data_IF_836423956750
#
_entry.id   IF_836423956750
#
_cell.length_a   1.000
_cell.length_b   1.000
_cell.length_c   1.000
_cell.angle_alpha   90.00
_cell.angle_beta   90.00
_cell.angle_gamma   90.00
#
_symmetry.space_group_name_H-M   'P 1'
#
loop_
_entity.id
_entity.type
_entity.pdbx_description
1 polymer ?
#
# COMPACT_ATOMS: atom_id res chain seq x y z
N UNK A 1 -55.54 -16.10 14.14
CA UNK A 1 -54.20 -16.25 14.92
C UNK A 1 -53.44 -16.17 13.40
N UNK A 2 -52.49 -15.29 13.53
CA UNK A 2 -51.95 -14.29 12.98
C UNK A 2 -50.38 -14.49 13.51
N UNK A 3 -49.22 -15.59 12.70
CA UNK A 3 -47.63 -16.20 13.07
C UNK A 3 -47.22 -15.04 12.57
N UNK A 4 -47.14 -13.60 13.81
CA UNK A 4 -46.05 -12.94 12.92
C UNK A 4 -44.38 -13.32 12.79
N UNK A 5 -43.69 -14.16 12.03
CA UNK A 5 -43.05 -14.65 11.68
C UNK A 5 -41.13 -13.44 12.12
N UNK A 6 -41.15 -13.92 13.60
CA UNK A 6 -40.61 -13.25 13.45
C UNK A 6 -38.60 -13.34 12.77
N UNK A 7 -38.78 -12.82 11.58
CA UNK A 7 -37.00 -12.88 11.52
C UNK A 7 -36.21 -13.09 12.32
N UNK A 8 -35.45 -14.27 12.56
CA UNK A 8 -33.93 -14.03 13.68
C UNK A 8 -32.97 -13.03 13.46
N UNK A 9 -32.63 -12.75 14.65
CA UNK A 9 -31.92 -11.20 14.66
C UNK A 9 -30.33 -12.06 14.24
N UNK A 10 -30.31 -13.11 14.43
CA UNK A 10 -28.46 -13.80 13.96
C UNK A 10 -28.25 -13.17 12.78
N UNK A 11 -29.32 -13.24 11.85
CA UNK A 11 -28.93 -13.25 10.01
C UNK A 11 -28.21 -11.12 10.61
N UNK A 12 -28.88 -10.79 11.36
CA UNK A 12 -28.46 -9.13 11.62
C UNK A 12 -26.88 -8.99 12.05
N UNK A 13 -26.25 -10.29 13.22
CA UNK A 13 -24.67 -10.49 13.38
C UNK A 13 -23.96 -10.85 12.79
N UNK A 14 -24.29 -11.08 11.41
CA UNK A 14 -22.94 -10.99 10.44
C UNK A 14 -22.67 -9.87 9.46
N UNK A 15 -23.60 -8.74 10.39
CA UNK A 15 -23.30 -7.70 9.38
C UNK A 15 -22.14 -6.74 10.40
N UNK A 16 -21.75 -7.23 11.61
CA UNK A 16 -21.35 -6.02 12.71
C UNK A 16 -19.63 -6.53 12.96
N UNK A 17 -19.13 -7.12 11.81
CA UNK A 17 -17.26 -7.31 12.27
C UNK A 17 -16.85 -6.57 10.75
N UNK A 18 -16.06 -5.18 10.89
CA UNK A 18 -15.37 -4.73 9.70
C UNK A 18 -14.23 -5.74 10.09
N UNK A 19 -13.72 -6.09 8.21
CA UNK A 19 -12.51 -6.71 8.03
C UNK A 19 -11.52 -5.72 8.77
N UNK A 20 -10.66 -6.83 8.68
CA UNK A 20 -9.36 -6.02 8.61
C UNK A 20 -8.77 -4.93 7.37
N UNK A 21 -8.54 -3.82 7.90
CA UNK A 21 -8.57 -2.78 6.87
C UNK A 21 -7.58 -3.12 5.75
N UNK A 22 -7.62 -2.76 4.39
CA UNK A 22 -6.38 -2.49 3.36
C UNK A 22 -5.51 -2.01 4.61
N UNK A 23 -3.73 -2.35 3.50
CA UNK A 23 -2.94 -1.83 4.35
C UNK A 23 -2.80 -0.59 4.69
N UNK A 24 -1.89 0.18 5.80
CA UNK A 24 -2.25 1.50 6.19
C UNK A 24 -1.59 2.58 4.80
N UNK A 25 -3.04 3.41 4.91
CA UNK A 25 -2.73 4.40 3.79
C UNK A 25 -3.67 4.70 2.28
N UNK A 26 -4.65 3.23 2.42
CA UNK A 26 -5.33 3.05 1.44
C UNK A 26 -6.58 3.04 1.44
N UNK A 27 -7.11 4.00 1.30
CA UNK A 27 -8.98 4.22 1.89
C UNK A 27 -9.65 3.61 0.91
N UNK A 28 -9.44 2.02 0.25
CA UNK A 28 -10.24 1.19 0.02
C UNK A 28 -11.74 0.58 0.51
N UNK A 29 -12.40 0.80 0.23
CA UNK A 29 -13.89 0.36 0.40
C UNK A 29 -14.01 -1.73 0.71
N UNK A 30 -12.68 -2.00 1.02
CA UNK A 30 -12.17 -3.49 0.76
C UNK A 30 -11.36 -3.82 1.44
N UNK A 31 -11.48 -4.93 2.15
CA UNK A 31 -10.58 -6.00 3.58
C UNK A 31 -9.19 -6.19 2.51
N UNK A 32 -8.56 -6.31 3.99
CA UNK A 32 -7.14 -7.69 3.46
C UNK A 32 -7.46 -8.84 2.65
N UNK A 33 -8.66 -9.33 2.28
CA UNK A 33 -9.49 -10.65 1.95
C UNK A 33 -10.29 -10.18 0.77
N UNK A 34 -9.64 -8.48 0.46
CA UNK A 34 -10.68 -8.61 -0.76
C UNK A 34 -12.29 -8.33 -0.99
N UNK A 35 -12.81 -8.49 0.37
CA UNK A 35 -14.60 -8.27 0.83
C UNK A 35 -15.05 -6.79 0.66
N UNK A 36 -15.83 -6.27 0.90
CA UNK A 36 -16.41 -5.32 1.84
C UNK A 36 -16.34 -5.33 3.24
N UNK A 37 -15.53 -4.15 3.41
CA UNK A 37 -14.88 -4.03 4.31
C UNK A 37 -15.74 -3.93 5.53
N UNK A 38 -16.55 -2.82 5.08
CA UNK A 38 -17.43 -2.37 6.60
C UNK A 38 -18.94 -2.80 6.48
N UNK A 39 -19.85 -2.31 7.92
CA UNK A 39 -21.19 -2.64 7.46
C UNK A 39 -21.91 -2.24 6.35
N UNK A 40 -21.62 -0.67 6.08
CA UNK A 40 -21.99 0.52 4.86
C UNK A 40 -21.38 -0.13 3.58
N UNK A 41 -20.38 -0.89 3.86
CA UNK A 41 -19.84 -1.02 1.55
C UNK A 41 -20.50 -2.49 1.66
N UNK A 42 -20.58 -3.51 2.70
CA UNK A 42 -21.45 -4.89 2.98
C UNK A 42 -22.81 -4.68 2.10
N UNK A 43 -23.72 -3.29 2.47
CA UNK A 43 -24.72 -3.16 2.53
C UNK A 43 -25.31 -2.45 1.04
N UNK A 44 -23.76 -1.91 0.80
CA UNK A 44 -23.71 -0.99 -0.92
C UNK A 44 -23.46 -2.03 -2.07
N UNK A 45 -22.61 -3.40 -1.29
CA UNK A 45 -22.58 -4.31 -2.67
C UNK A 45 -23.64 -4.61 -2.73
N UNK A 46 -24.40 -5.34 -1.70
CA UNK A 46 -25.47 -6.07 -2.02
C UNK A 46 -27.01 -5.26 -2.65
N UNK A 47 -26.99 -3.72 -2.48
CA UNK A 47 -27.81 -3.26 -2.56
C UNK A 47 -27.82 -2.87 -4.05
N UNK A 48 -26.45 -2.53 -4.67
CA UNK A 48 -25.69 -1.97 -5.58
C UNK A 48 -24.51 -2.60 -6.13
N UNK A 49 -24.30 -3.73 -6.61
CA UNK A 49 -23.49 -4.98 -6.35
C UNK A 49 -22.19 -3.99 -7.52
N UNK A 50 -23.50 -3.90 -8.79
CA UNK A 50 -22.11 -3.59 -9.65
C UNK A 50 -21.63 -2.40 -9.87
N UNK A 51 -22.18 -1.33 -9.41
CA UNK A 51 -21.45 0.10 -8.84
C UNK A 51 -20.65 -0.24 -7.80
N UNK A 52 -20.91 -0.89 -6.44
CA UNK A 52 -19.81 -1.03 -5.80
C UNK A 52 -18.24 -1.53 -6.37
N UNK A 53 -18.74 -2.96 -7.10
CA UNK A 53 -17.85 -3.06 -7.73
C UNK A 53 -16.81 -2.41 -8.87
N UNK A 54 -17.12 -1.46 -9.44
CA UNK A 54 -16.58 -0.58 -10.60
C UNK A 54 -15.95 0.30 -9.66
N UNK A 55 -16.66 1.11 -8.76
CA UNK A 55 -16.03 1.71 -8.01
C UNK A 55 -14.85 0.75 -7.31
N UNK A 56 -14.69 -0.35 -6.89
CA UNK A 56 -13.23 -0.86 -6.29
C UNK A 56 -12.08 -0.92 -7.36
N UNK A 57 -12.75 -1.75 -8.82
CA UNK A 57 -12.44 -1.51 -10.13
C UNK A 57 -11.49 -0.13 -10.48
N UNK A 58 -12.16 0.95 -10.31
CA UNK A 58 -11.20 2.13 -10.36
C UNK A 58 -10.63 2.64 -9.44
N UNK A 59 -10.48 2.32 -7.90
CA UNK A 59 -9.80 2.78 -6.86
C UNK A 59 -8.48 2.16 -6.86
N UNK A 60 -8.59 0.27 -7.50
CA UNK A 60 -7.63 -0.39 -7.35
C UNK A 60 -6.75 0.03 -8.90
N UNK A 61 -7.09 0.49 -9.79
CA UNK A 61 -6.83 0.95 -10.50
C UNK A 61 -5.90 2.12 -10.43
N UNK A 62 -6.21 3.01 -9.88
CA UNK A 62 -5.46 4.14 -9.29
C UNK A 62 -4.28 3.78 -8.32
N UNK A 63 -4.75 2.64 -6.91
CA UNK A 63 -3.92 2.07 -6.18
C UNK A 63 -2.51 1.68 -7.03
N UNK A 64 -2.61 0.56 -8.19
CA UNK A 64 -1.76 -0.16 -9.14
C UNK A 64 -0.31 1.05 -9.47
N UNK A 65 -1.59 2.13 -9.92
CA UNK A 65 -0.64 3.18 -10.90
C UNK A 65 -0.15 3.96 -9.70
N UNK A 66 -0.19 4.26 -8.91
CA UNK A 66 0.68 5.20 -8.10
C UNK A 66 1.51 4.39 -7.60
N UNK A 67 1.19 3.00 -7.23
CA UNK A 67 2.03 1.82 -6.36
C UNK A 67 3.26 1.35 -7.19
N UNK A 68 3.23 1.08 -8.23
CA UNK A 68 4.13 1.29 -9.30
C UNK A 68 4.95 2.23 -9.45
N UNK A 69 4.46 3.31 -9.42
CA UNK A 69 5.29 4.46 -10.24
C UNK A 69 6.21 4.64 -8.48
N UNK A 70 5.63 4.73 -7.23
CA UNK A 70 6.45 5.02 -6.04
C UNK A 70 7.24 3.68 -5.95
N UNK A 71 6.83 2.59 -6.15
CA UNK A 71 8.03 1.17 -5.96
C UNK A 71 9.07 1.75 -7.13
N UNK A 72 9.05 2.20 -8.35
CA UNK A 72 9.85 2.23 -9.36
C UNK A 72 11.16 3.50 -8.74
N UNK A 73 10.46 4.62 -7.89
CA UNK A 73 11.16 5.46 -7.74
C UNK A 73 11.90 5.40 -6.48
N UNK A 74 11.11 4.60 -5.18
CA UNK A 74 12.13 3.94 -3.94
C UNK A 74 13.25 3.25 -4.45
N UNK A 75 12.80 2.35 -5.72
CA UNK A 75 14.16 1.25 -6.05
C UNK A 75 15.16 2.30 -6.81
N UNK A 76 14.40 3.43 -7.58
CA UNK A 76 15.77 4.58 -7.73
C UNK A 76 16.71 5.21 -7.19
N UNK A 77 15.83 5.62 -5.60
CA UNK A 77 16.73 6.16 -4.67
C UNK A 77 17.76 5.43 -3.90
N UNK A 78 16.91 3.71 -3.48
CA UNK A 78 18.18 3.22 -3.50
C UNK A 78 19.61 2.94 -4.14
N UNK A 79 19.18 2.89 -5.29
CA UNK A 79 20.55 2.39 -6.05
C UNK A 79 20.99 3.66 -6.29
N UNK A 80 20.41 5.07 -6.51
CA UNK A 80 20.89 6.46 -6.44
C UNK A 80 21.78 6.39 -4.61
N UNK A 81 21.57 6.29 -3.97
CA UNK A 81 21.95 6.03 -2.35
C UNK A 81 22.84 5.17 -2.31
N UNK A 82 22.87 3.88 -2.85
CA UNK A 82 24.23 2.67 -2.88
C UNK A 82 25.41 3.20 -3.66
N UNK A 83 24.68 3.89 -4.76
CA UNK A 83 26.60 4.43 -5.92
C UNK A 83 27.00 5.41 -5.22
N UNK A 84 26.40 6.34 -4.11
CA UNK A 84 26.59 7.35 -4.21
C UNK A 84 27.44 7.21 -2.53
N UNK A 85 27.87 5.97 -1.79
CA UNK A 85 28.65 5.43 -0.64
C UNK A 85 29.84 5.80 -0.70
N UNK A 86 30.38 5.65 -1.63
CA UNK A 86 31.80 6.53 -1.37
C UNK A 86 32.15 8.14 -1.43
N UNK A 87 31.08 9.00 -2.17
CA UNK A 87 31.67 10.01 -1.72
C UNK A 87 30.75 10.58 -0.27
N UNK A 88 29.77 9.51 0.21
CA UNK A 88 29.13 9.66 1.68
C UNK A 88 30.68 9.97 2.62
N UNK A 89 31.28 8.64 2.06
CA UNK A 89 33.03 8.31 2.91
C UNK A 89 33.89 9.75 3.15
N UNK A 90 33.85 9.68 1.61
CA UNK A 90 34.87 10.97 1.32
C UNK A 90 34.55 12.32 1.72
N UNK A 91 33.39 12.38 2.19
CA UNK A 91 32.65 13.59 2.93
C UNK A 91 32.80 13.64 4.42
N UNK A 92 32.29 12.30 4.71
CA UNK A 92 32.96 12.26 6.04
C UNK A 92 34.54 12.36 6.71
N UNK A 93 34.96 11.80 5.56
CA UNK A 93 36.54 12.08 5.88
C UNK A 93 37.53 13.73 5.79
N UNK A 94 36.65 14.63 4.91
CA UNK A 94 37.23 15.90 4.90
C UNK A 94 36.06 16.44 6.01
N UNK A 95 35.09 16.39 6.44
CA UNK A 95 34.95 17.21 7.65
C UNK A 95 35.63 16.67 9.14
N UNK A 96 35.74 15.02 8.91
CA UNK A 96 36.70 15.14 10.42
C UNK A 96 38.40 15.82 10.24
N UNK A 97 38.72 15.59 8.29
CA UNK A 97 39.79 16.75 8.72
C UNK A 97 39.49 18.17 8.94
N UNK A 98 38.56 18.74 8.55
CA UNK A 98 37.62 19.97 9.16
C UNK A 98 38.03 20.54 10.74
N UNK A 99 37.13 19.19 10.82
CA UNK A 99 37.41 19.66 12.69
C UNK A 99 38.39 19.23 13.14
N UNK A 100 39.60 18.49 12.46
CA UNK A 100 40.93 18.57 13.44
C UNK A 100 41.01 17.65 14.02
N UNK A 101 40.17 16.33 13.41
CA UNK A 101 40.07 15.35 14.65
C UNK A 101 41.37 14.35 13.83
N UNK A 102 41.88 13.79 14.80
CA UNK A 102 42.96 12.47 14.99
C UNK A 102 43.31 11.01 15.27
N UNK A 103 43.52 10.33 14.72
CA UNK A 103 44.11 9.05 15.44
C UNK A 103 42.57 8.39 15.53
N UNK A 104 42.06 8.61 16.83
CA UNK A 104 40.71 7.33 17.05
C UNK A 104 39.60 8.59 17.17
N UNK A 105 39.83 9.65 17.13
CA UNK A 105 38.44 10.22 17.44
C UNK A 105 38.31 10.39 15.85
N UNK A 106 39.31 10.82 14.53
CA UNK A 106 38.81 10.48 13.31
C UNK A 106 38.12 9.49 12.47
N UNK A 107 38.58 8.34 13.12
CA UNK A 107 37.93 7.01 13.02
C UNK A 107 36.28 6.93 13.69
N UNK A 108 35.85 7.02 14.61
CA UNK A 108 35.45 7.36 15.11
C UNK A 108 33.84 7.75 14.54
N UNK A 109 34.04 9.49 14.37
CA UNK A 109 33.52 10.25 13.62
C UNK A 109 33.43 9.96 12.22
N UNK A 110 34.37 9.15 11.21
CA UNK A 110 34.25 8.56 10.27
C UNK A 110 32.68 7.65 10.36
N UNK A 111 32.78 6.60 11.34
CA UNK A 111 32.19 5.34 11.59
C UNK A 111 30.90 5.43 11.71
N UNK A 112 30.62 6.85 12.30
CA UNK A 112 29.26 7.25 13.07
C UNK A 112 28.33 7.84 11.93
N UNK A 113 29.49 8.57 10.92
CA UNK A 113 28.45 9.32 10.09
C UNK A 113 28.31 8.06 8.95
N UNK A 114 28.92 6.77 8.60
CA UNK A 114 28.64 6.17 7.69
C UNK A 114 27.35 4.84 8.20
N UNK A 115 27.41 4.85 9.40
CA UNK A 115 26.66 4.08 10.75
C UNK A 115 25.22 4.65 9.59
N UNK A 116 25.22 6.21 10.06
CA UNK A 116 23.83 6.89 10.04
C UNK A 116 23.43 6.75 8.14
N UNK A 117 24.42 6.41 7.73
CA UNK A 117 24.38 6.63 5.68
C UNK A 117 23.41 4.59 5.98
N UNK A 118 24.12 3.56 6.49
CA UNK A 118 23.66 2.66 6.59
C UNK A 118 22.38 2.35 7.09
N UNK A 119 21.96 3.52 7.77
CA UNK A 119 20.81 3.29 8.53
C UNK A 119 19.57 3.78 7.81
N UNK A 120 19.78 4.49 6.64
CA UNK A 120 19.13 5.94 5.79
C UNK A 120 18.96 4.44 4.74
N UNK A 121 19.77 4.04 3.87
CA UNK A 121 20.04 2.96 3.44
C UNK A 121 18.91 1.98 3.27
N UNK A 122 18.76 1.27 5.01
CA UNK A 122 18.15 0.32 5.59
C UNK A 122 16.81 0.72 5.17
N UNK A 123 16.81 2.22 5.40
CA UNK A 123 15.51 2.33 6.17
C UNK A 123 14.28 2.43 4.70
N UNK A 124 15.14 2.43 3.70
CA UNK A 124 14.69 2.97 2.16
C UNK A 124 14.23 1.28 1.94
N UNK A 125 15.29 0.58 2.06
CA UNK A 125 15.03 -0.99 1.70
C UNK A 125 13.80 -1.76 2.37
N UNK A 126 13.61 -1.09 3.58
CA UNK A 126 12.35 -1.56 4.29
C UNK A 126 11.30 -0.85 4.02
N UNK A 127 10.84 0.33 3.37
CA UNK A 127 10.31 1.38 2.95
C UNK A 127 9.51 0.55 1.54
N UNK A 128 10.82 -0.03 0.52
CA UNK A 128 10.81 -0.88 -0.82
C UNK A 128 9.76 -1.99 -0.46
N UNK A 129 10.41 -2.68 0.84
CA UNK A 129 9.74 -3.83 0.95
C UNK A 129 8.00 -4.07 1.48
N UNK A 130 7.75 -2.62 1.81
CA UNK A 130 6.26 -2.66 2.45
C UNK A 130 5.61 -2.18 1.26
N UNK A 131 6.31 -1.36 0.83
CA UNK A 131 5.76 -0.89 -0.81
C UNK A 131 5.30 -2.22 -2.10
N UNK A 132 6.10 -3.31 -1.84
CA UNK A 132 6.08 -4.84 -2.71
C UNK A 132 4.96 -5.34 -2.06
N UNK A 133 4.93 -5.27 -0.56
CA UNK A 133 3.79 -6.49 0.00
C UNK A 133 2.26 -5.54 -0.65
N UNK A 134 2.31 -4.19 -0.11
CA UNK A 134 0.96 -3.50 -0.83
C UNK A 134 0.59 -3.72 -1.87
N UNK A 135 1.60 -3.65 -3.06
CA UNK A 135 1.37 -3.67 -4.60
C UNK A 135 1.12 -5.67 -4.74
N UNK A 136 1.50 -6.06 -4.04
CA UNK A 136 1.12 -7.88 -4.27
C UNK A 136 -0.51 -8.40 -3.37
N UNK A 137 -1.30 -6.62 -2.57
CA UNK A 137 -2.19 -6.98 -2.35
C UNK A 137 -3.36 -6.61 -3.42
N UNK A 138 -3.01 -5.06 -3.75
CA UNK A 138 -3.69 -4.60 -4.88
C UNK A 138 -3.53 -5.81 -5.75
N UNK A 139 -2.43 -6.07 -6.36
CA UNK A 139 -2.80 -7.30 -7.58
C UNK A 139 -3.73 -8.40 -7.17
N UNK A 140 -3.60 -9.02 -5.98
CA UNK A 140 -4.62 -9.68 -5.64
C UNK A 140 -6.23 -9.38 -5.26
N UNK A 141 -6.52 -8.07 -5.13
CA UNK A 141 -7.56 -7.46 -4.78
C UNK A 141 -8.35 -7.35 -6.34
N UNK A 142 -7.16 -6.83 -7.60
CA UNK A 142 -7.22 -6.38 -8.46
C UNK A 142 -8.05 -7.63 -9.49
N UNK A 143 -7.66 -8.63 -8.97
CA UNK A 143 -7.85 -10.18 -9.71
C UNK A 143 -9.57 -10.05 -9.06
N UNK A 144 -9.64 -10.22 -7.62
CA UNK A 144 -10.91 -10.73 -6.92
C UNK A 144 -12.01 -9.59 -7.41
N UNK A 145 -11.75 -8.59 -7.93
CA UNK A 145 -12.53 -7.32 -8.55
C UNK A 145 -12.77 -7.61 -9.67
N UNK A 146 -12.05 -7.95 -10.60
CA UNK A 146 -12.64 -8.66 -11.87
C UNK A 146 -13.38 -9.63 -12.13
N UNK A 147 -13.23 -11.39 -10.78
CA UNK A 147 -14.16 -12.15 -10.99
C UNK A 147 -15.80 -11.73 -10.62
N UNK A 148 -15.36 -10.57 -9.63
CA UNK A 148 -16.47 -10.42 -9.28
C UNK A 148 -17.43 -9.37 -10.37
N UNK A 149 -16.61 -8.65 -11.16
CA UNK A 149 -17.89 -7.78 -12.19
C UNK A 149 -18.13 -9.22 -12.98
N UNK A 150 -16.90 -9.90 -13.80
CA UNK A 150 -17.44 -11.05 -14.64
C UNK A 150 -18.84 -12.20 -13.82
N UNK A 151 -18.71 -12.48 -13.00
CA UNK A 151 -19.98 -12.98 -11.60
C UNK A 151 -21.05 -11.88 -12.07
N UNK A 152 -21.06 -10.53 -12.62
CA UNK A 152 -22.68 -9.57 -12.79
C UNK A 152 -22.50 -9.52 -14.36
N UNK A 153 -21.61 -10.50 -15.10
CA UNK A 153 -21.60 -10.01 -16.25
C UNK A 153 -21.14 -8.99 -16.93
N UNK A 154 -20.34 -8.49 -16.38
CA UNK A 154 -19.42 -7.01 -16.39
C UNK A 154 -18.00 -7.52 -17.00
N UNK A 155 -18.41 -6.81 -17.98
CA UNK A 155 -16.22 -6.81 -18.58
C UNK A 155 -15.61 -5.65 -17.77
N UNK A 156 -14.12 -6.21 -17.47
CA UNK A 156 -13.36 -5.28 -16.79
C UNK A 156 -12.97 -3.99 -18.12
N UNK A 157 -12.76 -2.52 -17.35
CA UNK A 157 -12.79 -1.36 -18.42
C UNK A 157 -10.97 -0.90 -17.68
N UNK A 158 -10.79 -0.15 -19.21
CA UNK A 158 -9.24 0.12 -19.04
C UNK A 158 -9.24 1.05 -17.84
N UNK A 159 -8.23 1.59 -16.92
CA UNK A 159 -8.52 2.48 -16.40
C UNK A 159 -8.06 3.77 -16.84
N UNK A 160 -8.92 4.65 -16.45
CA UNK A 160 -8.46 6.01 -16.69
C UNK A 160 -9.23 7.04 -15.55
N UNK A 161 -7.56 7.74 -15.14
CA UNK A 161 -8.09 8.67 -14.07
C UNK A 161 -8.67 9.54 -14.17
N UNK A 162 -9.21 10.42 -15.35
CA UNK A 162 -10.35 11.10 -15.83
C UNK A 162 -11.56 10.94 -15.42
N UNK A 163 -11.60 9.53 -15.09
CA UNK A 163 -13.37 8.76 -15.54
C UNK A 163 -13.51 8.25 -14.70
N UNK A 164 -14.01 8.18 -13.52
CA UNK A 164 -14.49 7.38 -12.34
C UNK A 164 -15.93 6.81 -13.23
N UNK A 165 -15.83 5.69 -13.03
CA UNK A 165 -17.02 4.60 -13.75
C UNK A 165 -18.64 4.90 -12.79
N UNK A 166 -19.38 6.03 -13.03
CA UNK A 166 -20.55 5.89 -12.14
C UNK A 166 -21.48 4.83 -12.07
#
# INVERSE_FOLDING_TARGET
MKKLAVLPLSLMLLLSACGEPAPAGWNANIDVNCKPQDPFDKTFAFFSPEKFWREQEYDLGTLKAAGEKNLTMSESVLDASRSQKGQYLQRAEEAARELGLSGKERREHIKENMDRYDKEVKAIEDRIEMQKKANDWIRKCDQAVVRELRNLGLAPVEYDPTIRPM
#
